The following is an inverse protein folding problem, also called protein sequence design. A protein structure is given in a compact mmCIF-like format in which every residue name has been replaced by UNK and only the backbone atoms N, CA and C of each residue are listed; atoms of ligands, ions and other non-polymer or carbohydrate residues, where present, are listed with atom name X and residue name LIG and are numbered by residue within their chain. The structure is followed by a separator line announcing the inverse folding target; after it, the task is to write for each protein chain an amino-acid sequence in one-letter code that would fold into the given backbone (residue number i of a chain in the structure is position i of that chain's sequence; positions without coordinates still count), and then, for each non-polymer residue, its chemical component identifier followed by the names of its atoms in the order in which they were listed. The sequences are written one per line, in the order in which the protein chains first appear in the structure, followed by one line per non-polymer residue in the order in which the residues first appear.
data_IF_026520235230
#
_entry.id   IF_026520235230
#
_cell.length_a   1.000
_cell.length_b   1.000
_cell.length_c   1.000
_cell.angle_alpha   90.00
_cell.angle_beta   90.00
_cell.angle_gamma   90.00
#
_symmetry.space_group_name_H-M   'P 1'
#
loop_
_entity.id
_entity.type
_entity.pdbx_description
1 polymer ?
#
# COMPACT_ATOMS: atom_id res chain seq x y z
N UNK A 1 16.57 11.32 18.46
CA UNK A 1 16.91 9.87 18.90
C UNK A 1 16.01 8.96 17.68
N UNK A 2 17.03 8.68 17.01
CA UNK A 2 15.76 7.89 15.66
C UNK A 2 15.13 6.43 16.59
N UNK A 3 14.41 6.17 15.89
CA UNK A 3 13.45 4.66 16.47
C UNK A 3 14.25 3.57 16.45
N UNK A 4 15.71 3.51 15.38
CA UNK A 4 16.26 2.92 15.06
C UNK A 4 17.36 2.40 15.46
N UNK A 5 17.78 3.90 16.85
CA UNK A 5 19.16 3.83 17.75
C UNK A 5 18.10 3.47 19.40
N UNK A 6 17.05 3.20 19.63
CA UNK A 6 15.96 2.91 20.38
C UNK A 6 15.87 1.84 20.50
N UNK A 7 15.62 0.82 19.15
CA UNK A 7 15.34 -0.66 18.93
C UNK A 7 16.38 -1.04 19.00
N UNK A 8 18.04 -0.36 18.20
CA UNK A 8 18.92 -1.46 18.46
C UNK A 8 19.83 -1.22 20.00
N UNK A 9 19.42 -0.03 21.12
CA UNK A 9 19.51 -0.63 22.20
C UNK A 9 18.64 -1.74 22.82
N UNK A 10 17.37 -1.72 22.28
CA UNK A 10 16.43 -2.75 23.13
C UNK A 10 17.44 -4.46 22.30
N UNK A 11 17.94 -4.25 20.89
CA UNK A 11 18.39 -5.88 20.76
C UNK A 11 19.62 -5.82 21.04
N UNK A 12 20.61 -4.89 21.54
CA UNK A 12 22.03 -4.66 22.39
C UNK A 12 21.63 -5.32 23.75
N UNK A 13 20.53 -5.11 24.75
CA UNK A 13 20.02 -5.74 25.63
C UNK A 13 19.81 -6.66 25.72
N UNK A 14 18.90 -7.30 24.41
CA UNK A 14 18.51 -8.71 24.60
C UNK A 14 19.27 -9.67 24.59
N UNK A 15 20.23 -9.57 24.22
CA UNK A 15 21.66 -10.77 23.63
C UNK A 15 22.40 -10.50 24.89
N UNK A 16 22.65 -9.72 25.57
CA UNK A 16 23.01 -9.58 27.23
C UNK A 16 22.41 -10.36 27.89
N UNK A 17 21.25 -10.44 28.32
CA UNK A 17 20.10 -11.23 28.98
C UNK A 17 20.17 -12.70 28.59
N UNK A 18 19.89 -12.95 27.91
CA UNK A 18 19.91 -14.48 27.02
C UNK A 18 21.08 -15.24 27.80
N UNK A 19 22.23 -14.51 28.76
CA UNK A 19 23.30 -15.19 29.11
C UNK A 19 23.40 -15.56 30.56
N UNK A 20 22.55 -14.40 31.18
CA UNK A 20 21.95 -14.89 32.12
C UNK A 20 20.48 -15.32 32.72
N UNK A 21 20.49 -16.16 32.65
CA UNK A 21 19.17 -16.83 33.11
C UNK A 21 19.00 -17.93 33.73
N UNK A 22 18.81 -18.55 34.37
CA UNK A 22 18.77 -19.75 35.32
C UNK A 22 18.60 -19.57 36.49
N UNK A 23 17.48 -20.15 37.23
CA UNK A 23 16.53 -20.24 38.82
C UNK A 23 16.06 -18.70 38.44
N UNK A 24 14.64 -18.98 38.34
CA UNK A 24 13.52 -18.17 39.20
C UNK A 24 12.60 -19.40 39.51
N UNK A 25 12.39 -19.83 41.06
CA UNK A 25 11.29 -20.52 42.01
C UNK A 25 10.28 -19.63 41.92
N UNK A 26 8.87 -20.85 41.62
CA UNK A 26 7.41 -20.51 41.14
C UNK A 26 6.85 -20.21 42.67
N UNK A 27 6.48 -19.22 43.01
CA UNK A 27 5.45 -19.13 43.57
C UNK A 27 4.12 -18.74 43.65
N UNK A 28 3.15 -19.55 43.94
CA UNK A 28 1.73 -19.10 43.28
C UNK A 28 1.01 -18.33 44.09
N UNK A 29 0.92 -16.96 43.43
CA UNK A 29 0.01 -16.15 43.77
C UNK A 29 -0.95 -16.32 43.09
N UNK A 30 -2.35 -16.77 43.57
CA UNK A 30 -3.69 -17.01 42.82
C UNK A 30 -4.59 -15.84 43.46
N UNK A 31 -4.01 -14.87 42.81
CA UNK A 31 -4.39 -13.45 42.70
C UNK A 31 -5.46 -13.04 41.28
N UNK A 32 -7.04 -13.29 41.91
CA UNK A 32 -8.07 -13.16 40.60
C UNK A 32 -7.56 -11.49 40.16
N UNK A 33 -7.23 -11.14 38.84
CA UNK A 33 -7.22 -10.26 38.55
C UNK A 33 -8.33 -9.91 37.70
N UNK A 34 -9.32 -9.03 38.54
CA UNK A 34 -9.92 -8.57 38.10
C UNK A 34 -9.73 -7.64 36.32
N UNK A 35 -10.27 -7.97 35.66
CA UNK A 35 -9.40 -7.73 33.64
C UNK A 35 -9.91 -6.08 33.83
N UNK A 36 -9.01 -5.17 34.39
CA UNK A 36 -9.40 -3.98 34.33
C UNK A 36 -9.87 -3.93 32.68
N UNK A 37 -10.76 -2.78 32.76
CA UNK A 37 -11.55 -2.47 31.29
C UNK A 37 -9.97 -1.82 30.71
N UNK A 38 -10.39 -2.27 29.39
CA UNK A 38 -9.30 -1.91 28.32
C UNK A 38 -9.33 -0.17 28.12
N UNK A 39 -8.16 0.96 28.80
CA UNK A 39 -8.98 2.37 28.81
C UNK A 39 -8.72 2.60 27.54
N UNK A 40 -8.34 2.02 26.78
CA UNK A 40 -8.33 2.66 24.64
C UNK A 40 -9.28 1.84 24.37
N UNK A 41 -10.54 0.74 25.04
CA UNK A 41 -11.45 0.20 24.14
C UNK A 41 -12.60 1.43 23.48
N UNK A 42 -12.70 2.74 24.00
CA UNK A 42 -13.25 3.58 23.73
C UNK A 42 -13.21 4.21 22.30
N UNK A 43 -11.68 3.85 22.05
CA UNK A 43 -11.05 4.77 21.20
C UNK A 43 -10.62 3.77 20.14
N UNK A 44 -10.56 2.51 20.13
CA UNK A 44 -10.78 1.54 19.21
C UNK A 44 -11.90 1.18 18.57
N UNK A 45 -12.94 1.27 19.41
CA UNK A 45 -14.22 1.54 18.92
C UNK A 45 -14.54 2.80 17.41
N UNK A 46 -14.00 3.50 17.44
CA UNK A 46 -14.14 4.74 17.19
C UNK A 46 -13.25 4.32 15.48
N UNK A 47 -12.10 3.37 15.80
CA UNK A 47 -11.31 3.26 14.78
C UNK A 47 -12.04 2.58 14.07
N UNK A 48 -12.90 1.64 14.25
CA UNK A 48 -13.65 0.39 13.77
C UNK A 48 -15.14 1.20 13.19
N UNK A 49 -15.44 2.07 13.92
CA UNK A 49 -16.63 2.73 12.88
C UNK A 49 -15.90 3.87 11.83
N UNK A 50 -14.44 4.20 11.58
CA UNK A 50 -13.94 4.98 10.61
C UNK A 50 -13.56 6.68 11.04
N UNK A 51 -13.88 6.68 12.86
CA UNK A 51 -13.70 8.12 13.25
C UNK A 51 -12.51 8.14 13.80
N UNK A 52 -12.03 8.20 12.68
CA UNK A 52 -10.37 8.19 13.25
C UNK A 52 -9.82 9.94 13.70
N UNK A 53 -10.08 10.52 13.47
CA UNK A 53 -10.15 11.92 14.22
C UNK A 53 -10.60 12.26 15.89
N UNK A 54 -11.63 11.60 15.89
CA UNK A 54 -12.40 11.33 17.45
C UNK A 54 -11.17 10.13 18.19
N UNK A 55 -10.99 9.37 17.46
CA UNK A 55 -10.27 8.37 17.99
C UNK A 55 -8.75 8.76 18.53
N UNK A 56 -8.58 9.55 17.62
CA UNK A 56 -7.20 11.11 17.44
C UNK A 56 -6.81 11.77 19.00
N UNK A 57 -8.28 12.47 18.91
CA UNK A 57 -8.38 13.13 20.19
C UNK A 57 -8.29 12.63 21.62
N UNK A 58 -9.60 11.09 21.57
CA UNK A 58 -9.87 10.40 22.95
C UNK A 58 -8.27 9.43 22.94
N UNK A 59 -7.49 9.30 22.52
CA UNK A 59 -6.31 9.05 22.75
C UNK A 59 -5.20 9.80 23.89
N UNK A 60 -5.07 11.20 22.88
CA UNK A 60 -4.25 12.25 23.10
C UNK A 60 -4.94 12.95 24.49
N UNK A 61 -6.00 12.64 24.91
CA UNK A 61 -6.37 13.07 26.27
C UNK A 61 -5.83 12.24 27.21
N UNK A 62 -6.00 10.81 27.21
CA UNK A 62 -5.57 9.30 27.47
C UNK A 62 -4.51 9.70 28.05
N UNK A 63 -3.80 10.11 27.01
CA UNK A 63 -1.42 10.09 26.92
C UNK A 63 -1.55 11.26 27.68
N UNK A 64 -2.07 12.39 27.61
CA UNK A 64 -2.28 13.98 28.95
C UNK A 64 -2.07 13.42 30.47
N UNK A 65 -2.92 12.33 30.96
CA UNK A 65 -3.30 11.60 32.20
C UNK A 65 -1.90 10.85 32.23
N UNK A 66 -1.52 9.92 30.93
CA UNK A 66 -0.45 8.65 31.08
C UNK A 66 0.59 8.84 30.45
N UNK A 67 1.04 9.70 30.07
CA UNK A 67 2.08 9.87 29.22
C UNK A 67 3.47 9.17 29.03
N UNK A 68 3.12 8.11 30.34
CA UNK A 68 4.34 6.30 29.59
C UNK A 68 3.71 5.47 29.54
N UNK A 69 2.15 5.40 28.90
CA UNK A 69 1.37 4.40 28.28
C UNK A 69 2.17 4.10 26.92
N UNK A 70 2.79 2.53 26.78
CA UNK A 70 3.42 2.10 25.49
C UNK A 70 2.16 2.10 24.75
N UNK A 71 1.25 1.45 25.37
CA UNK A 71 0.47 0.99 24.12
C UNK A 71 -0.44 2.29 24.14
N UNK A 72 -1.02 3.30 24.71
CA UNK A 72 -1.33 4.31 24.24
C UNK A 72 -0.54 5.16 22.96
N UNK A 73 0.84 5.03 23.22
CA UNK A 73 1.60 5.71 22.09
C UNK A 73 1.34 5.10 20.93
N UNK A 74 1.51 3.38 20.75
CA UNK A 74 1.23 2.63 19.89
C UNK A 74 0.04 2.71 18.92
N UNK A 75 -0.80 2.63 19.83
CA UNK A 75 -1.86 2.96 19.40
C UNK A 75 -2.33 4.31 18.64
N UNK A 76 -2.23 5.54 19.30
CA UNK A 76 -1.71 6.63 18.63
C UNK A 76 -1.38 6.44 17.16
N UNK A 77 -0.40 6.25 16.96
CA UNK A 77 0.88 5.81 16.01
C UNK A 77 -0.15 4.98 14.72
N UNK A 78 -0.95 4.03 15.37
CA UNK A 78 -1.56 3.29 14.43
C UNK A 78 -3.23 4.52 14.06
N UNK A 79 -3.52 5.00 14.74
CA UNK A 79 -4.76 5.94 14.43
C UNK A 79 -3.91 6.78 12.82
N UNK A 80 -2.88 7.22 13.72
CA UNK A 80 -1.87 8.54 12.80
C UNK A 80 -1.78 7.71 11.09
N UNK A 81 -1.09 6.57 11.39
CA UNK A 81 -0.60 5.54 9.83
C UNK A 81 -2.80 5.15 9.40
N UNK A 82 -3.14 5.08 9.74
CA UNK A 82 -4.47 5.13 9.19
C UNK A 82 -5.03 6.51 8.67
N UNK A 83 -4.54 7.93 8.92
CA UNK A 83 -4.90 8.91 8.45
C UNK A 83 -3.49 9.28 7.48
N UNK A 84 -3.00 8.19 7.55
CA UNK A 84 -1.75 9.19 6.14
C UNK A 84 -0.38 9.72 6.88
N UNK A 85 -0.60 9.91 7.74
CA UNK A 85 0.10 11.22 8.79
C UNK A 85 1.09 9.70 9.54
N UNK A 86 1.86 9.58 8.06
CA UNK A 86 3.31 8.82 8.33
C UNK A 86 4.67 8.96 9.18
N UNK A 87 4.87 10.70 9.79
CA UNK A 87 6.15 10.86 10.20
C UNK A 87 5.52 11.14 11.72
N UNK A 88 4.21 11.83 11.76
CA UNK A 88 4.05 11.79 13.15
C UNK A 88 3.22 10.09 14.22
N UNK A 89 3.07 9.52 13.04
CA UNK A 89 2.63 8.26 13.34
C UNK A 89 4.24 7.26 14.07
N UNK A 90 5.44 7.70 13.17
CA UNK A 90 6.44 7.02 14.04
C UNK A 90 7.01 7.84 15.02
N UNK A 91 6.57 9.09 15.19
CA UNK A 91 6.93 9.90 16.18
C UNK A 91 6.47 9.29 17.51
N UNK A 92 4.96 8.74 17.63
CA UNK A 92 4.65 8.18 18.37
C UNK A 92 5.28 6.68 18.82
N UNK A 93 5.22 5.88 17.51
CA UNK A 93 6.39 4.78 18.01
C UNK A 93 7.22 5.10 18.87
N UNK A 94 7.96 5.76 18.29
CA UNK A 94 9.28 5.55 19.10
C UNK A 94 9.04 6.59 20.65
N UNK A 95 8.12 7.04 20.90
CA UNK A 95 8.02 7.48 22.36
C UNK A 95 7.60 6.72 22.55
N UNK A 96 6.35 5.60 22.32
CA UNK A 96 5.88 4.67 23.16
C UNK A 96 7.36 3.06 23.13
N UNK A 97 8.08 3.50 22.34
CA UNK A 97 9.25 2.25 22.52
C UNK A 97 10.38 2.57 23.23
N UNK A 98 10.21 3.52 24.44
CA UNK A 98 10.96 3.86 25.22
C UNK A 98 10.43 3.13 26.83
N UNK A 99 8.96 2.79 26.55
CA UNK A 99 8.79 2.22 27.54
C UNK A 99 8.55 1.07 27.55
N UNK A 100 8.10 0.06 26.15
CA UNK A 100 8.11 -1.16 25.99
C UNK A 100 8.40 -1.41 24.52
N UNK A 101 9.39 -2.49 24.27
CA UNK A 101 9.73 -3.01 22.43
C UNK A 101 8.51 -3.16 22.05
N UNK A 102 8.20 -2.32 20.74
CA UNK A 102 7.17 -2.91 20.01
C UNK A 102 7.04 -4.40 19.32
N UNK A 103 5.75 -5.17 19.36
CA UNK A 103 5.58 -6.36 18.32
C UNK A 103 5.29 -6.62 17.17
N UNK A 104 5.24 -7.36 16.60
CA UNK A 104 5.57 -7.49 14.85
C UNK A 104 3.90 -6.87 14.58
N UNK A 105 3.06 -6.67 14.98
CA UNK A 105 2.03 -5.73 14.52
C UNK A 105 2.42 -4.22 14.86
N UNK A 106 2.73 -3.76 15.35
CA UNK A 106 3.46 -2.54 15.69
C UNK A 106 4.29 -2.08 14.59
N UNK A 107 5.19 -2.75 14.21
CA UNK A 107 6.26 -2.97 13.94
C UNK A 107 6.02 -3.12 12.19
N UNK A 108 5.31 -3.81 11.74
CA UNK A 108 4.24 -4.03 10.60
C UNK A 108 3.75 -2.63 10.19
N UNK A 109 3.19 -1.96 11.38
CA UNK A 109 2.94 -0.05 10.90
C UNK A 109 4.50 0.30 10.62
N UNK A 110 5.12 0.77 11.33
CA UNK A 110 6.36 1.00 11.01
C UNK A 110 7.21 1.15 10.16
N UNK A 111 6.82 0.04 9.49
CA UNK A 111 7.37 -0.73 8.17
C UNK A 111 6.52 0.20 7.39
N UNK A 112 5.76 0.19 7.64
CA UNK A 112 4.24 0.41 6.18
C UNK A 112 4.01 2.36 6.25
N UNK A 113 4.26 2.68 7.56
CA UNK A 113 4.47 4.36 7.27
C UNK A 113 6.37 4.75 6.46
N UNK A 114 7.01 3.80 6.40
CA UNK A 114 7.77 4.43 5.95
C UNK A 114 7.83 3.79 4.16
N UNK A 115 7.22 3.00 4.11
CA UNK A 115 6.16 2.85 2.67
C UNK A 115 5.63 4.21 2.27
N UNK A 116 5.03 4.57 3.24
CA UNK A 116 4.01 5.92 3.19
C UNK A 116 4.85 6.90 2.36
N UNK A 117 6.32 7.29 3.03
CA UNK A 117 7.17 7.92 3.17
C UNK A 117 8.15 7.91 1.77
N UNK A 118 8.04 6.81 0.92
CA UNK A 118 8.79 5.90 -0.08
C UNK A 118 9.90 5.88 0.49
N UNK A 119 10.35 5.57 1.63
CA UNK A 119 11.71 5.33 2.18
C UNK A 119 11.63 3.57 2.30
N UNK A 120 11.53 2.86 1.16
CA UNK A 120 12.03 1.46 0.88
C UNK A 120 12.90 1.12 1.75
N UNK A 121 13.93 1.45 1.86
CA UNK A 121 15.47 0.89 2.63
C UNK A 121 14.86 0.74 3.85
N UNK A 122 13.97 1.48 4.77
CA UNK A 122 14.11 1.56 6.27
C UNK A 122 12.96 0.52 5.94
N UNK A 123 11.66 0.87 5.26
CA UNK A 123 10.30 -0.53 5.16
C UNK A 123 11.25 -1.57 5.13
N UNK A 124 12.16 -2.47 4.13
CA UNK A 124 12.70 -3.45 4.09
C UNK A 124 13.25 -3.95 5.49
N UNK A 125 13.93 -3.08 6.25
CA UNK A 125 14.54 -3.48 7.35
C UNK A 125 13.73 -3.74 8.44
N UNK A 126 12.41 -2.66 8.38
CA UNK A 126 11.34 -3.16 9.35
C UNK A 126 10.69 -4.46 9.05
N UNK A 127 10.13 -4.59 7.65
CA UNK A 127 9.58 -5.48 7.59
C UNK A 127 10.05 -6.84 7.36
N UNK A 128 11.68 -6.81 7.73
CA UNK A 128 12.28 -7.84 7.21
C UNK A 128 12.62 -8.06 9.25
N UNK A 129 12.58 -7.75 10.22
CA UNK A 129 12.36 -7.74 11.40
C UNK A 129 11.46 -8.08 11.85
N UNK A 130 10.06 -7.92 11.44
CA UNK A 130 8.51 -8.53 11.24
C UNK A 130 8.58 -10.14 10.90
N UNK A 131 9.59 -10.47 9.65
CA UNK A 131 9.47 -11.56 9.48
C UNK A 131 10.21 -12.43 9.93
N UNK A 132 11.43 -12.07 10.56
CA UNK A 132 12.09 -12.82 11.67
C UNK A 132 11.53 -13.31 12.82
N UNK A 133 11.36 -12.20 13.44
CA UNK A 133 10.04 -12.33 14.69
C UNK A 133 9.01 -13.64 14.19
N UNK A 134 7.63 -13.21 13.16
CA UNK A 134 7.04 -14.03 13.17
C UNK A 134 6.94 -14.87 11.89
N UNK A 135 7.83 -15.91 11.64
CA UNK A 135 8.65 -16.25 10.33
C UNK A 135 7.49 -17.40 9.54
N UNK A 136 5.72 -17.17 10.44
CA UNK A 136 5.33 -18.29 9.58
C UNK A 136 3.67 -16.92 9.44
N UNK A 137 3.84 -15.30 9.19
CA UNK A 137 3.27 -14.89 8.83
C UNK A 137 3.01 -14.66 7.59
N UNK A 138 1.83 -14.73 6.49
CA UNK A 138 2.06 -15.17 5.10
C UNK A 138 1.60 -13.07 4.73
N UNK A 139 1.37 -12.63 5.35
CA UNK A 139 1.06 -10.95 5.58
C UNK A 139 2.33 -10.47 5.68
N UNK A 140 3.45 -10.50 6.53
CA UNK A 140 4.59 -10.03 6.85
C UNK A 140 5.37 -10.41 5.52
N UNK A 141 5.65 -11.68 4.84
CA UNK A 141 5.99 -12.13 3.91
C UNK A 141 5.51 -11.37 2.24
N UNK A 142 4.50 -11.13 2.38
CA UNK A 142 3.82 -10.16 1.50
C UNK A 142 4.34 -8.76 1.25
N UNK A 143 4.23 -8.26 2.41
CA UNK A 143 4.52 -6.99 2.62
C UNK A 143 6.19 -6.64 2.63
N UNK A 144 6.47 -7.42 2.78
CA UNK A 144 8.35 -7.50 2.21
C UNK A 144 8.62 -7.25 1.05
N UNK A 145 7.70 -8.83 -0.11
CA UNK A 145 7.91 -8.75 -1.09
C UNK A 145 7.67 -7.43 -1.85
N UNK A 146 6.44 -6.68 -1.78
CA UNK A 146 6.20 -5.54 -2.28
C UNK A 146 7.15 -4.50 -2.09
N UNK A 147 7.77 -4.47 -0.60
CA UNK A 147 8.83 -3.43 -0.91
C UNK A 147 9.89 -3.19 -1.35
N UNK A 148 10.27 -4.75 -1.40
CA UNK A 148 11.52 -5.35 -2.46
C UNK A 148 11.07 -4.98 -4.16
N UNK A 149 9.46 -5.06 -4.08
CA UNK A 149 9.72 -4.48 -5.50
C UNK A 149 9.73 -2.99 -5.88
N UNK A 150 9.12 -2.39 -4.91
CA UNK A 150 9.41 -0.70 -4.87
C UNK A 150 11.06 -0.62 -5.08
N UNK A 151 11.82 -1.41 -4.51
CA UNK A 151 13.33 -0.93 -4.48
C UNK A 151 13.88 -1.62 -5.68
N UNK A 152 13.13 -2.28 -6.46
CA UNK A 152 13.56 -3.10 -7.28
C UNK A 152 14.42 -4.34 -7.21
N UNK A 153 14.83 -4.28 -5.77
CA UNK A 153 15.04 -6.05 -5.52
C UNK A 153 14.27 -7.00 -6.35
N UNK A 154 13.81 -7.53 -7.37
CA UNK A 154 13.24 -8.42 -7.86
C UNK A 154 13.09 -9.59 -7.46
N UNK A 155 14.97 -10.40 -7.02
CA UNK A 155 14.86 -11.10 -6.93
C UNK A 155 14.34 -11.64 -5.25
N UNK A 156 14.54 -10.38 -4.32
CA UNK A 156 14.07 -10.79 -3.19
C UNK A 156 12.80 -10.86 -3.04
N UNK A 157 11.86 -9.49 -3.78
CA UNK A 157 10.35 -9.85 -3.76
C UNK A 157 10.13 -10.93 -4.30
N UNK A 158 10.48 -11.83 -5.22
CA UNK A 158 9.84 -13.31 -5.81
C UNK A 158 9.76 -14.10 -4.62
N UNK A 159 11.22 -14.27 -3.62
CA UNK A 159 11.35 -14.72 -2.66
C UNK A 159 10.14 -15.17 -1.74
N UNK A 160 9.90 -13.56 -1.17
CA UNK A 160 9.27 -13.40 -0.19
C UNK A 160 7.77 -13.38 -0.51
N UNK A 161 7.54 -13.38 -1.56
CA UNK A 161 5.99 -13.17 -2.25
C UNK A 161 5.98 -14.71 -2.42
N UNK A 162 6.42 -15.66 -2.95
CA UNK A 162 6.80 -17.32 -2.95
C UNK A 162 6.71 -17.90 -1.48
N UNK A 163 7.28 -17.03 -0.74
CA UNK A 163 7.29 -17.44 0.91
C UNK A 163 5.64 -17.19 1.58
N UNK A 164 5.28 -16.13 0.99
CA UNK A 164 3.96 -15.56 1.33
C UNK A 164 2.74 -16.86 0.71
N UNK A 165 2.86 -17.18 -0.45
CA UNK A 165 2.13 -18.41 -1.08
C UNK A 165 2.38 -19.60 -0.21
N UNK A 166 3.39 -19.94 0.15
CA UNK A 166 3.76 -21.50 0.66
C UNK A 166 3.03 -21.45 2.18
N UNK A 167 2.83 -20.49 2.96
CA UNK A 167 2.08 -20.22 3.95
C UNK A 167 1.12 -19.89 3.73
N UNK A 168 -0.10 -19.21 2.63
CA UNK A 168 -0.99 -19.28 2.54
C UNK A 168 -1.27 -19.53 1.12
N UNK A 169 -1.70 -20.59 0.64
CA UNK A 169 -2.23 -20.69 -1.06
C UNK A 169 -3.63 -20.34 -1.59
N UNK A 170 -2.96 -19.97 -2.61
CA UNK A 170 -4.05 -19.19 -3.63
C UNK A 170 -4.20 -17.60 -2.80
N UNK A 171 -2.91 -17.01 -2.38
CA UNK A 171 -2.99 -16.04 -1.89
C UNK A 171 -3.13 -14.33 -3.37
N UNK A 172 -4.38 -14.50 -3.41
CA UNK A 172 -4.47 -13.66 -4.82
C UNK A 172 -3.29 -12.57 -4.88
N UNK A 173 -3.20 -11.58 -3.98
CA UNK A 173 -2.12 -10.84 -4.05
C UNK A 173 -1.04 -11.01 -4.27
N UNK A 174 -0.23 -11.79 -3.40
CA UNK A 174 0.99 -12.39 -3.78
C UNK A 174 1.31 -12.88 -5.19
N UNK A 175 0.34 -13.89 -5.63
CA UNK A 175 0.63 -14.04 -6.96
C UNK A 175 0.71 -13.02 -7.89
N UNK A 176 -0.43 -11.48 -8.52
CA UNK A 176 -0.61 -11.00 -8.86
C UNK A 176 0.50 -10.11 -8.49
N UNK A 177 1.09 -10.18 -7.34
CA UNK A 177 2.71 -9.30 -7.62
C UNK A 177 3.55 -10.05 -7.99
N UNK A 178 3.95 -11.55 -7.60
CA UNK A 178 4.66 -12.33 -9.04
C UNK A 178 4.82 -11.79 -10.24
N UNK A 179 3.55 -11.36 -10.83
CA UNK A 179 3.24 -11.40 -12.14
C UNK A 179 3.79 -10.08 -12.65
N UNK A 180 3.67 -8.45 -11.59
CA UNK A 180 4.44 -7.26 -11.98
C UNK A 180 5.72 -7.84 -11.90
N UNK A 181 6.24 -8.44 -10.83
CA UNK A 181 7.71 -8.53 -10.90
C UNK A 181 8.07 -9.32 -12.03
N UNK A 182 7.94 -10.39 -12.46
CA UNK A 182 7.93 -10.80 -14.07
C UNK A 182 7.99 -10.15 -14.86
N UNK A 183 6.76 -9.40 -15.22
CA UNK A 183 6.62 -8.28 -16.12
C UNK A 183 7.85 -7.20 -16.09
N UNK A 184 8.26 -6.57 -15.25
CA UNK A 184 9.38 -5.42 -14.96
C UNK A 184 10.77 -6.46 -15.25
N UNK A 185 11.13 -7.85 -14.97
CA UNK A 185 11.79 -8.41 -15.42
C UNK A 185 11.73 -8.71 -16.84
N UNK A 186 11.25 -8.18 -17.64
CA UNK A 186 10.83 -8.79 -19.26
C UNK A 186 10.33 -10.04 -19.39
N UNK A 187 9.90 -10.83 -18.20
CA UNK A 187 9.71 -12.11 -18.19
C UNK A 187 7.93 -12.18 -18.53
N UNK A 188 7.35 -12.20 -19.83
CA UNK A 188 6.25 -11.63 -20.13
C UNK A 188 5.53 -12.94 -19.96
N UNK A 189 6.08 -14.19 -20.40
CA UNK A 189 5.21 -15.15 -20.09
C UNK A 189 5.18 -15.87 -18.82
N UNK A 190 5.73 -15.56 -18.20
CA UNK A 190 5.90 -16.00 -16.68
C UNK A 190 4.91 -15.12 -16.10
N UNK A 191 4.82 -13.35 -16.29
CA UNK A 191 4.12 -12.84 -15.91
C UNK A 191 2.48 -13.02 -16.03
N UNK A 192 2.14 -13.22 -17.45
CA UNK A 192 1.05 -13.77 -18.20
C UNK A 192 0.68 -14.75 -16.86
N UNK A 193 1.21 -16.01 -16.78
CA UNK A 193 0.88 -17.41 -16.13
C UNK A 193 0.31 -16.94 -14.98
N UNK A 194 0.96 -16.42 -13.99
CA UNK A 194 0.86 -15.23 -12.41
C UNK A 194 -0.71 -14.51 -12.83
N UNK A 195 -0.29 -13.80 -13.29
CA UNK A 195 -1.69 -13.03 -13.75
C UNK A 195 -3.49 -14.35 -13.90
N UNK A 196 -3.16 -14.93 -14.84
CA UNK A 196 -3.98 -16.06 -15.76
C UNK A 196 -4.37 -16.62 -13.65
N UNK A 197 -3.15 -17.20 -13.43
CA UNK A 197 -3.48 -18.02 -11.86
C UNK A 197 -4.25 -17.00 -10.57
N UNK A 198 -3.91 -15.90 -11.07
CA UNK A 198 -4.78 -15.09 -9.79
C UNK A 198 -5.83 -14.69 -9.86
N UNK A 199 -6.16 -14.60 -11.65
CA UNK A 199 -7.75 -14.77 -11.80
C UNK A 199 -8.13 -15.90 -11.35
N UNK A 200 -8.03 -17.17 -11.71
CA UNK A 200 -8.15 -18.35 -11.82
C UNK A 200 -9.01 -18.52 -10.28
N UNK A 201 -7.80 -18.51 -9.24
CA UNK A 201 -7.96 -18.51 -7.73
C UNK A 201 -8.82 -17.59 -7.62
N UNK A 202 -9.68 -16.55 -7.86
CA UNK A 202 -10.81 -16.18 -7.34
C UNK A 202 -12.26 -17.18 -8.09
N UNK A 203 -12.11 -17.86 -8.95
CA UNK A 203 -13.30 -18.54 -9.43
C UNK A 203 -14.59 -18.16 -10.13
N UNK A 204 -15.83 -18.40 -9.97
CA UNK A 204 -16.57 -17.33 -10.56
C UNK A 204 -16.91 -16.20 -10.17
N UNK A 205 -17.04 -16.01 -9.42
CA UNK A 205 -17.11 -14.64 -8.29
C UNK A 205 -16.29 -14.02 -8.20
N UNK A 206 -15.41 -13.07 -8.73
CA UNK A 206 -14.25 -12.49 -8.47
C UNK A 206 -14.37 -11.36 -7.66
N UNK A 207 -13.95 -11.23 -6.92
CA UNK A 207 -13.83 -9.42 -5.99
C UNK A 207 -12.82 -8.82 -6.04
N UNK A 208 -11.76 -9.00 -6.70
CA UNK A 208 -10.20 -8.27 -6.98
C UNK A 208 -10.13 -7.85 -8.03
N UNK A 209 -10.44 -6.70 -8.77
CA UNK A 209 -10.04 -5.92 -9.73
C UNK A 209 -8.67 -6.07 -10.40
N UNK A 210 -7.82 -6.37 -9.42
CA UNK A 210 -6.64 -5.92 -9.74
C UNK A 210 -5.64 -6.62 -10.79
N UNK A 211 -5.83 -8.15 -10.18
CA UNK A 211 -5.33 -9.19 -11.35
C UNK A 211 -5.84 -8.69 -12.90
N UNK A 212 -6.97 -8.88 -13.23
CA UNK A 212 -8.25 -7.96 -14.35
C UNK A 212 -7.21 -7.12 -15.43
N UNK A 213 -6.96 -6.01 -14.01
CA UNK A 213 -6.22 -4.73 -14.88
C UNK A 213 -4.91 -4.85 -15.20
N UNK A 214 -4.20 -5.33 -14.65
CA UNK A 214 -2.72 -5.90 -14.80
C UNK A 214 -2.81 -7.06 -15.49
N UNK A 215 -3.41 -8.00 -15.96
CA UNK A 215 -3.07 -8.36 -17.10
C UNK A 215 -3.75 -8.23 -18.24
N UNK A 216 -5.07 -6.87 -18.42
CA UNK A 216 -5.36 -6.15 -19.56
C UNK A 216 -3.85 -5.25 -19.67
N UNK A 217 -3.62 -4.74 -18.87
CA UNK A 217 -2.08 -3.79 -19.61
C UNK A 217 -1.16 -4.96 -20.00
N UNK A 218 -0.41 -5.93 -19.57
CA UNK A 218 0.02 -6.92 -20.03
C UNK A 218 0.02 -7.41 -21.98
N UNK A 219 -1.52 -7.19 -21.96
CA UNK A 219 -1.99 -7.70 -23.07
C UNK A 219 -2.12 -6.88 -24.31
N UNK A 220 -2.66 -5.23 -23.60
CA UNK A 220 -1.95 -4.37 -24.28
C UNK A 220 -0.93 -3.99 -24.47
N UNK A 221 0.33 -3.95 -23.54
CA UNK A 221 1.47 -4.01 -24.27
C UNK A 221 2.36 -5.18 -25.59
N UNK A 222 1.37 -5.96 -25.08
CA UNK A 222 1.89 -7.40 -26.11
C UNK A 222 1.10 -6.74 -27.86
N UNK A 223 0.26 -6.08 -27.98
CA UNK A 223 -0.51 -5.79 -28.92
C UNK A 223 -1.60 -6.63 -29.04
N UNK A 224 -2.46 -6.74 -28.33
CA UNK A 224 -3.45 -7.94 -28.25
C UNK A 224 -4.66 -7.32 -27.84
N UNK A 225 -5.08 -5.96 -28.25
CA UNK A 225 -6.24 -5.03 -27.74
C UNK A 225 -7.47 -5.40 -27.87
N UNK A 226 -7.93 -6.40 -28.12
CA UNK A 226 -9.69 -7.13 -28.38
C UNK A 226 -9.47 -7.81 -26.72
N UNK A 227 -8.32 -8.71 -26.65
CA UNK A 227 -8.15 -9.53 -25.04
C UNK A 227 -7.94 -8.51 -23.94
N UNK A 228 -7.09 -7.37 -24.37
CA UNK A 228 -6.83 -6.47 -23.31
C UNK A 228 -8.27 -5.70 -22.78
N UNK A 229 -9.21 -5.00 -24.13
CA UNK A 229 -10.43 -4.67 -23.36
C UNK A 229 -11.33 -5.55 -22.79
N UNK A 230 -11.38 -6.98 -23.26
CA UNK A 230 -11.99 -7.66 -22.23
C UNK A 230 -11.52 -8.24 -20.92
N UNK A 231 -10.25 -8.03 -20.78
CA UNK A 231 -10.24 -7.74 -19.33
C UNK A 231 -10.10 -6.49 -18.35
N UNK A 232 -9.86 -6.10 -19.30
CA UNK A 232 -10.01 -4.18 -18.82
C UNK A 232 -11.55 -4.43 -18.40
N UNK A 233 -12.88 -4.73 -19.48
CA UNK A 233 -13.92 -4.07 -19.28
C UNK A 233 -14.34 -5.25 -17.78
N UNK A 234 -13.68 -6.31 -17.11
CA UNK A 234 -13.95 -7.03 -16.16
C UNK A 234 -13.11 -6.34 -15.16
N UNK A 235 -12.57 -5.95 -14.99
CA UNK A 235 -11.57 -5.10 -14.09
C UNK A 235 -12.86 -3.51 -13.64
N UNK A 236 -12.84 -2.95 -14.62
CA UNK A 236 -14.34 -2.11 -14.18
C UNK A 236 -15.50 -2.39 -14.10
N UNK A 237 -15.78 -3.60 -14.47
CA UNK A 237 -17.05 -4.52 -13.37
C UNK A 237 -17.06 -4.59 -11.89
N UNK A 238 -15.79 -4.84 -11.55
CA UNK A 238 -15.06 -5.38 -10.26
C UNK A 238 -15.35 -3.82 -9.39
N UNK A 239 -14.67 -2.62 -10.38
CA UNK A 239 -13.95 -1.39 -9.50
C UNK A 239 -14.46 -0.37 -10.54
N UNK A 240 -15.59 0.04 -10.40
CA UNK A 240 -16.18 1.13 -11.48
C UNK A 240 -15.78 2.56 -11.33
N UNK A 241 -14.84 2.58 -9.23
CA UNK A 241 -14.36 3.94 -8.98
C UNK A 241 -13.18 4.18 -9.72
N UNK A 242 -12.40 3.08 -9.92
CA UNK A 242 -11.69 3.17 -10.37
C UNK A 242 -10.69 4.01 -11.46
N UNK A 243 -10.56 4.79 -11.31
CA UNK A 243 -9.91 6.44 -12.60
C UNK A 243 -9.08 5.21 -13.42
N UNK A 244 -7.79 4.65 -12.74
CA UNK A 244 -6.52 3.83 -13.39
C UNK A 244 -7.24 2.91 -14.88
N UNK A 245 -8.26 1.96 -14.26
CA UNK A 245 -8.92 1.01 -15.05
C UNK A 245 -9.63 1.84 -16.29
N UNK A 246 -10.11 3.28 -16.48
CA UNK A 246 -10.57 3.82 -17.44
C UNK A 246 -9.38 4.47 -18.33
N UNK A 247 -8.20 4.58 -17.58
CA UNK A 247 -7.36 5.07 -18.22
C UNK A 247 -6.54 4.26 -19.41
N UNK A 248 -6.57 2.67 -18.60
CA UNK A 248 -6.22 1.63 -19.70
C UNK A 248 -7.15 1.68 -20.68
N UNK A 249 -8.61 1.00 -20.57
CA UNK A 249 -9.27 1.53 -21.63
C UNK A 249 -9.30 2.74 -22.92
N UNK A 250 -9.14 3.41 -22.35
CA UNK A 250 -8.98 4.98 -23.02
C UNK A 250 -7.71 4.35 -23.88
N UNK A 251 -6.29 4.17 -23.30
CA UNK A 251 -4.73 4.04 -23.84
C UNK A 251 -5.29 2.81 -25.31
N UNK A 252 -5.80 1.65 -24.73
CA UNK A 252 -6.22 0.68 -25.51
C UNK A 252 -6.89 1.20 -26.96
N UNK A 253 -8.21 1.63 -26.29
CA UNK A 253 -9.13 2.34 -27.74
C UNK A 253 -8.29 3.29 -28.65
N UNK A 254 -7.08 4.02 -27.93
CA UNK A 254 -6.56 5.01 -28.74
C UNK A 254 -5.20 4.42 -29.81
N UNK A 255 -5.07 2.97 -29.21
CA UNK A 255 -4.51 1.92 -30.18
C UNK A 255 -5.02 1.48 -30.96
N UNK A 256 -6.44 1.68 -31.15
CA UNK A 256 -7.41 1.00 -32.08
C UNK A 256 -8.17 1.61 -33.07
N UNK A 257 -7.39 3.30 -32.75
CA UNK A 257 -7.65 4.50 -33.45
C UNK A 257 -9.19 4.45 -33.12
N UNK A 258 -9.82 3.82 -32.06
CA UNK A 258 -11.50 4.46 -31.64
C UNK A 258 -11.97 5.32 -31.00
N UNK A 259 -11.08 6.55 -31.38
CA UNK A 259 -10.89 8.27 -30.60
C UNK A 259 -12.12 8.51 -30.08
N UNK A 260 -13.53 7.95 -30.44
CA UNK A 260 -14.32 8.11 -29.31
C UNK A 260 -14.92 7.52 -28.42
N UNK A 261 -15.04 6.07 -28.41
CA UNK A 261 -14.64 4.95 -27.04
C UNK A 261 -13.23 5.70 -26.62
N UNK A 262 -12.26 6.11 -26.82
CA UNK A 262 -11.03 6.53 -25.65
C UNK A 262 -11.28 7.75 -24.59
N UNK A 263 -11.95 8.73 -25.90
CA UNK A 263 -12.69 9.90 -25.01
C UNK A 263 -13.85 9.65 -24.09
N UNK A 264 -14.50 8.79 -24.32
CA UNK A 264 -15.94 8.15 -23.34
C UNK A 264 -15.04 7.65 -22.31
N UNK A 265 -13.89 7.12 -22.39
CA UNK A 265 -13.36 6.25 -20.96
C UNK A 265 -12.34 7.34 -20.30
N UNK A 266 -11.53 8.18 -21.05
CA UNK A 266 -10.84 9.11 -20.50
C UNK A 266 -11.74 10.30 -19.93
N UNK A 267 -13.22 10.68 -20.05
CA UNK A 267 -13.95 11.54 -19.24
C UNK A 267 -14.34 10.73 -18.55
N UNK A 268 -14.44 9.47 -17.84
CA UNK A 268 -14.85 8.85 -17.00
C UNK A 268 -13.83 8.95 -16.16
N UNK A 269 -12.45 8.59 -16.27
CA UNK A 269 -11.22 8.45 -15.83
C UNK A 269 -11.08 10.18 -14.68
N UNK A 270 -11.29 11.31 -15.52
CA UNK A 270 -11.34 12.34 -15.33
C UNK A 270 -12.40 12.81 -14.08
N UNK A 271 -13.59 12.54 -14.71
CA UNK A 271 -14.86 12.61 -13.79
C UNK A 271 -14.21 11.79 -12.29
N UNK A 272 -13.83 10.40 -12.00
CA UNK A 272 -13.43 9.93 -10.88
C UNK A 272 -11.94 11.11 -10.17
N UNK A 273 -11.03 10.89 -11.46
CA UNK A 273 -9.95 11.73 -10.43
C UNK A 273 -9.89 13.48 -11.11
N UNK A 274 -10.29 14.38 -11.15
CA UNK A 274 -10.29 15.58 -11.71
C UNK A 274 -9.17 16.22 -11.25
N UNK A 275 -8.69 16.42 -10.23
CA UNK A 275 -6.91 16.89 -9.68
C UNK A 275 -5.96 15.91 -10.39
N UNK A 276 -6.03 14.75 -11.16
CA UNK A 276 -5.26 14.41 -11.74
C UNK A 276 -4.59 15.07 -13.27
N UNK A 277 -3.60 15.90 -13.26
CA UNK A 277 -3.40 16.56 -14.26
C UNK A 277 -2.72 16.06 -15.96
N UNK A 278 -1.91 14.50 -15.73
CA UNK A 278 -1.88 13.60 -16.82
C UNK A 278 -3.39 13.33 -17.71
N UNK A 279 -4.25 12.95 -17.01
CA UNK A 279 -5.36 12.55 -17.40
C UNK A 279 -6.16 13.80 -18.39
N UNK A 280 -5.94 15.13 -17.99
CA UNK A 280 -6.35 16.40 -18.53
C UNK A 280 -5.73 17.04 -20.14
N UNK A 281 -4.52 16.66 -19.64
CA UNK A 281 -3.22 16.16 -20.68
C UNK A 281 -3.69 15.32 -22.07
N UNK A 282 -3.66 14.32 -21.23
CA UNK A 282 -4.64 13.08 -22.30
C UNK A 282 -5.52 13.15 -23.51
N UNK A 283 -6.46 14.06 -22.27
CA UNK A 283 -7.47 14.58 -22.72
C UNK A 283 -7.73 15.68 -23.83
N UNK A 284 -6.76 16.53 -23.46
CA UNK A 284 -6.08 17.28 -24.77
C UNK A 284 -5.49 17.31 -25.33
N UNK A 285 -4.70 16.58 -25.38
CA UNK A 285 -4.33 15.13 -27.26
C UNK A 285 -5.12 14.61 -28.04
N UNK A 286 -6.01 14.11 -26.55
CA UNK A 286 -7.03 13.28 -28.07
C UNK A 286 -7.60 14.70 -29.11
N UNK A 287 -8.59 15.67 -28.05
CA UNK A 287 -8.97 16.49 -28.63
C UNK A 287 -8.62 17.46 -29.91
N UNK A 288 -7.09 17.65 -30.04
CA UNK A 288 -6.35 17.68 -30.53
C UNK A 288 -6.33 16.72 -32.05
N UNK A 289 -6.13 15.35 -31.78
CA UNK A 289 -6.26 14.72 -32.78
C UNK A 289 -7.33 14.06 -33.32
N UNK A 290 -8.47 14.81 -32.96
CA UNK A 290 -9.90 14.79 -33.38
C UNK A 290 -10.35 16.30 -34.20
N UNK A 291 -9.29 17.46 -34.18
CA UNK A 291 -9.42 18.73 -34.63
C UNK A 291 -10.05 19.80 -34.07
N UNK A 292 -10.61 19.29 -32.60
CA UNK A 292 -11.08 20.45 -31.62
C UNK A 292 -10.07 21.28 -30.64
N UNK A 293 -9.69 21.85 -31.50
CA UNK A 293 -8.62 23.12 -30.85
C UNK A 293 -8.75 23.68 -29.90
N UNK A 294 -10.27 24.20 -29.50
CA UNK A 294 -10.85 24.80 -28.38
C UNK A 294 -10.88 24.00 -27.34
N UNK A 295 -10.99 22.97 -27.28
CA UNK A 295 -11.23 21.70 -26.58
C UNK A 295 -9.90 21.71 -26.09
N UNK A 296 -9.17 21.48 -26.65
CA UNK A 296 -7.64 20.89 -26.42
C UNK A 296 -6.66 22.01 -25.78
N UNK A 297 -7.00 23.17 -25.81
CA UNK A 297 -6.58 23.67 -25.18
C UNK A 297 -6.95 24.39 -23.87
N UNK A 298 -8.44 24.47 -23.95
CA UNK A 298 -9.22 24.22 -22.18
C UNK A 298 -8.31 23.20 -21.09
N UNK A 299 -8.14 22.07 -21.81
CA UNK A 299 -7.36 21.23 -21.29
C UNK A 299 -5.91 21.14 -21.26
N UNK A 300 -5.30 21.73 -21.99
CA UNK A 300 -4.02 22.03 -21.69
C UNK A 300 -3.91 23.19 -20.91
N UNK A 301 -4.47 24.32 -20.75
CA UNK A 301 -4.55 25.05 -19.17
C UNK A 301 -4.99 24.66 -18.00
N UNK A 302 -5.89 23.64 -18.06
CA UNK A 302 -6.22 23.08 -16.56
C UNK A 302 -5.21 22.17 -16.23
N UNK A 303 -4.41 21.36 -17.65
CA UNK A 303 -3.28 20.84 -17.06
C UNK A 303 -2.52 21.50 -16.45
N UNK A 304 -2.19 22.51 -17.25
CA UNK A 304 -0.71 23.58 -16.49
C UNK A 304 -1.12 24.50 -14.59
N UNK A 305 -2.47 24.38 -14.88
CA UNK A 305 -3.12 24.53 -13.24
C UNK A 305 -2.79 23.99 -12.42
N UNK A 306 -3.17 22.78 -12.75
CA UNK A 306 -3.14 21.44 -11.87
C UNK A 306 -1.72 21.03 -11.27
N UNK A 307 -0.51 21.15 -12.09
CA UNK A 307 1.08 20.72 -12.35
C UNK A 307 1.21 22.04 -11.21
N UNK A 308 1.01 23.17 -11.77
CA UNK A 308 1.55 24.66 -10.89
C UNK A 308 0.93 24.44 -9.56
N UNK A 309 -0.13 24.11 -9.21
CA UNK A 309 -0.69 23.87 -7.83
C UNK A 309 0.11 23.33 -7.19
N UNK A 310 0.32 21.50 -7.66
CA UNK A 310 1.13 20.49 -6.78
C UNK A 310 2.72 21.34 -6.67
N UNK A 311 3.36 22.07 -7.67
CA UNK A 311 4.57 22.74 -7.42
C UNK A 311 4.71 23.55 -6.37
N UNK A 312 3.52 23.95 -5.10
CA UNK A 312 3.76 25.02 -4.42
C UNK A 312 3.33 24.33 -3.09
N UNK A 313 2.72 22.56 -2.99
CA UNK A 313 2.53 22.01 -2.61
C UNK A 313 2.63 20.84 -1.87
N UNK A 314 4.44 20.52 -1.10
CA UNK A 314 5.47 19.27 -1.35
C UNK A 314 4.57 18.33 0.08
N UNK A 315 3.22 18.25 -0.44
CA UNK A 315 2.50 17.06 0.19
C UNK A 315 2.79 16.03 -1.13
N UNK A 316 3.31 14.60 -0.15
CA UNK A 316 3.72 13.43 -1.29
C UNK A 316 2.20 13.34 -2.02
N UNK A 317 1.70 12.66 -3.29
CA UNK A 317 0.83 12.75 -4.00
C UNK A 317 0.93 11.03 -3.30
N UNK A 318 -0.48 10.70 -3.36
CA UNK A 318 -1.37 9.60 -2.45
C UNK A 318 -1.37 9.07 -3.87
N UNK A 319 -1.31 8.83 -4.43
CA UNK A 319 -1.17 7.99 -6.12
C UNK A 319 -0.19 7.27 -6.18
N UNK A 320 1.19 7.99 -5.53
CA UNK A 320 2.28 7.54 -6.57
C UNK A 320 3.06 6.12 -6.08
N UNK A 321 2.19 5.05 -7.27
CA UNK A 321 2.72 3.84 -7.18
C UNK A 321 3.57 4.82 -8.22
N UNK A 322 4.59 4.06 -8.62
CA UNK A 322 5.76 5.14 -9.52
C UNK A 322 5.51 4.35 -10.72
N UNK A 323 5.01 5.58 -11.39
CA UNK A 323 4.38 5.40 -13.33
C UNK A 323 6.33 4.76 -13.58
N UNK A 324 6.13 3.21 -14.13
CA UNK A 324 7.15 2.72 -14.24
C UNK A 324 7.52 3.20 -15.85
N UNK A 325 7.03 4.32 -16.58
CA UNK A 325 7.03 4.56 -17.60
C UNK A 325 8.59 6.13 -17.14
N UNK A 326 8.35 6.53 -16.41
CA UNK A 326 9.40 8.27 -16.62
C UNK A 326 10.54 7.68 -16.77
N UNK A 327 11.57 8.42 -17.66
CA UNK A 327 12.41 8.22 -18.67
C UNK A 327 13.94 8.42 -17.19
#
# INVERSE_FOLDING_TARGET
MRLTDVLLNWLRKAVLSAVLGSLAVASPFVGRAQASADPLAPARALVDQGKLSESETSVRAYLKENPNSADAHFFLGYVLFRQKKARESLAEFTAGAKFRRPGPEELKTVASDYVLLDDFVDADKWFSAVVAESPNDPNAHYLLGRTRFNENDYRGAIASLERALALHPKYIEAENNIGLVWRELNDLDKARVAFETAIEWQGDTPTDAQPFLNYGKLLADQHQPDKAISFLNRAAELAPDNPTIHEELSHVYLAQPDLQKAQTELEKAIALAPGVSSLHYQLGQLYRRQGLADRARKEFDLTAKLSGAHSSEKTPNPLSIKNPNAP
#
